data_IF_992186434114
#
_entry.id   IF_992186434114
#
_cell.length_a   1.000
_cell.length_b   1.000
_cell.length_c   1.000
_cell.angle_alpha   90.00
_cell.angle_beta   90.00
_cell.angle_gamma   90.00
#
_symmetry.space_group_name_H-M   'P 1'
#
loop_
_entity.id
_entity.type
_entity.pdbx_description
1 polymer ?
#
# COMPACT_ATOMS: atom_id res chain seq x y z
N UNK A 1 3.23 -12.84 0.56
CA UNK A 1 4.39 -13.78 0.71
C UNK A 1 3.85 -14.55 2.09
N UNK A 2 3.70 -14.03 3.25
CA UNK A 2 3.41 -14.82 4.40
C UNK A 2 2.33 -15.72 4.41
N UNK A 3 1.21 -15.41 4.21
CA UNK A 3 -0.36 -15.99 4.16
C UNK A 3 -0.38 -16.89 4.13
N UNK A 4 0.19 -17.78 2.58
CA UNK A 4 0.01 -19.01 1.96
C UNK A 4 1.48 -19.84 2.99
N UNK A 5 1.91 -19.45 3.29
CA UNK A 5 2.88 -20.22 3.96
C UNK A 5 2.90 -20.47 5.73
N UNK A 6 2.10 -20.17 6.21
CA UNK A 6 1.97 -20.03 7.48
C UNK A 6 0.99 -21.16 7.64
N UNK A 7 0.09 -22.14 6.82
CA UNK A 7 0.06 -23.62 7.14
C UNK A 7 1.49 -24.61 7.07
N UNK A 8 2.17 -24.22 6.72
CA UNK A 8 3.51 -24.80 6.35
C UNK A 8 4.50 -24.91 7.92
N UNK A 9 4.15 -23.64 8.85
CA UNK A 9 4.97 -23.50 10.12
C UNK A 9 4.46 -24.38 11.24
N UNK A 10 5.00 -24.94 11.84
CA UNK A 10 4.91 -25.38 12.95
C UNK A 10 3.99 -24.70 14.24
N UNK A 11 2.77 -24.86 14.50
CA UNK A 11 1.97 -24.10 15.38
C UNK A 11 2.69 -23.65 16.58
N UNK A 12 3.99 -24.10 17.29
CA UNK A 12 4.53 -23.76 18.24
C UNK A 12 5.43 -22.29 17.51
N UNK A 13 5.62 -22.17 16.55
CA UNK A 13 6.28 -20.75 15.50
C UNK A 13 5.64 -19.69 15.13
N UNK A 14 4.28 -20.23 15.29
CA UNK A 14 3.21 -18.88 14.29
C UNK A 14 2.89 -17.94 15.79
N UNK A 15 2.46 -17.74 16.93
CA UNK A 15 2.75 -16.80 17.43
C UNK A 15 4.20 -16.05 17.31
N UNK A 16 5.35 -16.01 17.30
CA UNK A 16 6.76 -15.39 17.24
C UNK A 16 6.46 -14.38 16.42
N UNK A 17 5.91 -15.00 14.91
CA UNK A 17 5.71 -15.09 13.83
C UNK A 17 4.87 -13.68 13.75
N UNK A 18 3.55 -13.71 14.31
CA UNK A 18 2.35 -12.74 14.09
C UNK A 18 2.11 -11.71 15.13
N UNK A 19 3.41 -11.87 16.18
CA UNK A 19 3.37 -10.88 17.25
C UNK A 19 4.19 -10.18 16.85
N UNK A 20 5.50 -10.89 16.73
CA UNK A 20 7.13 -9.73 16.27
C UNK A 20 7.26 -9.58 14.94
N UNK A 21 7.49 -10.24 14.27
CA UNK A 21 8.46 -10.02 12.87
C UNK A 21 6.78 -9.33 12.14
N UNK A 22 5.24 -9.87 12.04
CA UNK A 22 4.66 -8.90 11.18
C UNK A 22 4.16 -7.28 11.77
N UNK A 23 4.11 -7.09 12.95
CA UNK A 23 3.95 -5.76 13.37
C UNK A 23 5.19 -5.04 12.77
N UNK A 24 6.46 -5.54 13.14
CA UNK A 24 7.84 -4.87 12.18
C UNK A 24 8.04 -4.73 11.15
N UNK A 25 7.71 -5.86 10.08
CA UNK A 25 7.67 -5.70 8.90
C UNK A 25 6.56 -4.76 8.01
N UNK A 26 5.35 -4.56 8.66
CA UNK A 26 4.23 -3.86 8.36
C UNK A 26 4.81 -2.48 8.87
N UNK A 27 5.38 -2.24 10.21
CA UNK A 27 6.09 -0.77 10.26
C UNK A 27 6.48 0.11 9.46
N UNK A 28 7.70 -1.03 8.95
CA UNK A 28 9.06 -0.49 7.76
C UNK A 28 7.92 -0.20 6.35
N UNK A 29 6.94 -1.41 5.99
CA UNK A 29 6.16 -1.26 4.63
C UNK A 29 5.35 -0.03 4.64
N UNK A 30 4.81 0.76 5.79
CA UNK A 30 3.83 2.07 5.69
C UNK A 30 5.05 2.87 5.38
N UNK A 31 5.94 2.65 6.10
CA UNK A 31 7.27 4.54 6.22
C UNK A 31 7.77 3.93 4.30
N UNK A 32 8.22 3.12 4.16
CA UNK A 32 8.64 3.17 2.80
C UNK A 32 7.58 2.99 1.63
N UNK A 33 5.90 2.98 1.53
CA UNK A 33 5.12 3.31 0.91
C UNK A 33 4.71 5.09 0.99
N UNK A 34 5.24 5.66 2.28
CA UNK A 34 5.00 6.54 2.39
C UNK A 34 6.45 7.75 1.57
N UNK A 35 7.35 7.05 1.96
CA UNK A 35 8.90 7.12 1.31
C UNK A 35 8.67 7.47 -0.41
N UNK A 36 8.19 6.18 -1.06
CA UNK A 36 7.64 5.86 -2.11
C UNK A 36 7.01 7.40 -3.05
N UNK A 37 6.11 7.98 -2.09
CA UNK A 37 5.54 9.36 -2.66
C UNK A 37 5.89 9.93 -2.45
N UNK A 38 6.88 10.85 -1.21
CA UNK A 38 7.65 11.74 -1.40
C UNK A 38 8.54 11.86 -2.30
N UNK A 39 8.99 10.46 -2.56
CA UNK A 39 10.33 10.67 -3.56
C UNK A 39 10.42 10.95 -4.74
N UNK A 40 8.93 10.04 -5.40
CA UNK A 40 8.16 10.64 -6.44
C UNK A 40 7.24 12.22 -6.22
N UNK A 41 6.82 13.02 -5.52
CA UNK A 41 7.08 14.39 -5.62
C UNK A 41 7.71 15.48 -5.92
N UNK A 42 9.01 14.57 -5.16
CA UNK A 42 10.57 15.55 -4.81
C UNK A 42 11.03 15.66 -6.41
N UNK A 43 10.61 14.29 -6.86
CA UNK A 43 11.49 14.10 -8.40
C UNK A 43 10.19 15.18 -9.10
N UNK A 44 9.14 15.06 -9.16
CA UNK A 44 7.85 15.85 -9.98
C UNK A 44 8.18 17.44 -9.82
N UNK A 45 8.76 18.05 -8.69
CA UNK A 45 9.13 18.88 -8.55
C UNK A 45 9.79 19.28 -8.97
N UNK A 46 11.53 19.19 -8.63
CA UNK A 46 12.42 18.78 -9.46
C UNK A 46 12.52 19.09 -10.67
N UNK A 47 11.65 18.44 -11.92
CA UNK A 47 11.38 18.69 -13.23
C UNK A 47 10.06 19.64 -13.51
N UNK A 48 9.53 20.19 -12.05
CA UNK A 48 9.00 21.29 -12.41
C UNK A 48 7.57 20.48 -13.43
N UNK A 49 7.13 19.46 -13.09
CA UNK A 49 5.34 19.37 -14.24
C UNK A 49 4.58 18.54 -12.59
N UNK A 50 5.07 19.07 -11.25
CA UNK A 50 4.02 18.48 -10.55
C UNK A 50 2.61 19.06 -10.24
N UNK A 51 3.09 20.30 -10.74
CA UNK A 51 1.37 21.08 -10.55
C UNK A 51 0.85 20.27 -11.56
N UNK A 52 0.93 20.17 -12.62
CA UNK A 52 0.52 19.92 -14.02
C UNK A 52 -0.16 18.57 -14.21
N UNK A 53 0.71 17.63 -13.66
CA UNK A 53 0.80 16.09 -13.46
C UNK A 53 -0.58 15.77 -12.40
N UNK A 54 -0.63 16.35 -10.96
CA UNK A 54 -1.49 16.63 -10.71
C UNK A 54 -2.98 17.52 -10.90
N UNK A 55 -2.75 18.29 -11.38
CA UNK A 55 -3.99 18.46 -12.00
C UNK A 55 -4.34 17.47 -13.73
N UNK A 56 -3.67 17.06 -13.89
CA UNK A 56 -4.42 16.28 -15.04
C UNK A 56 -4.12 16.61 -16.49
N UNK A 57 -3.08 17.92 -16.59
CA UNK A 57 -3.08 18.42 -17.44
C UNK A 57 -2.69 17.74 -19.07
N UNK A 58 -3.10 17.33 -20.46
CA UNK A 58 -2.85 16.85 -21.23
C UNK A 58 -1.47 16.14 -21.34
N UNK A 59 -0.63 16.86 -21.29
CA UNK A 59 0.74 16.69 -21.47
C UNK A 59 1.54 15.31 -20.40
N UNK A 60 0.87 15.67 -18.97
CA UNK A 60 1.51 15.02 -17.99
C UNK A 60 -0.02 13.81 -17.72
N UNK A 61 -0.78 13.56 -18.31
CA UNK A 61 -2.14 12.88 -18.35
C UNK A 61 -1.52 11.42 -17.72
N UNK A 62 -0.53 11.12 -18.00
CA UNK A 62 -0.29 9.27 -18.12
C UNK A 62 -0.29 9.52 -16.91
N UNK A 63 1.17 10.47 -16.49
CA UNK A 63 2.22 10.25 -15.28
C UNK A 63 1.27 10.83 -13.59
N UNK A 64 0.62 11.75 -14.44
CA UNK A 64 -0.39 12.57 -13.15
C UNK A 64 -1.94 11.34 -12.97
N UNK A 65 -2.60 10.16 -13.93
CA UNK A 65 -2.59 9.05 -13.23
C UNK A 65 -2.03 7.99 -12.47
N UNK A 66 -0.95 8.16 -12.89
CA UNK A 66 0.50 7.38 -12.10
C UNK A 66 0.21 7.80 -10.84
N UNK A 67 0.12 9.35 -10.54
CA UNK A 67 0.78 10.15 -9.03
C UNK A 67 -0.92 9.64 -8.49
N UNK A 68 -1.59 9.56 -8.71
CA UNK A 68 -2.80 9.41 -7.96
C UNK A 68 -3.19 8.08 -7.64
N UNK A 69 -3.14 7.34 -8.80
CA UNK A 69 -3.41 5.91 -8.07
C UNK A 69 -2.05 5.57 -7.38
N UNK A 70 -0.93 5.97 -7.09
CA UNK A 70 0.04 5.87 -6.14
C UNK A 70 -0.48 6.94 -4.83
N UNK A 71 -0.83 7.83 -4.75
CA UNK A 71 -1.56 8.64 -3.63
C UNK A 71 -2.73 7.77 -2.84
N UNK A 72 -3.62 7.37 -3.83
CA UNK A 72 -4.61 6.53 -3.43
C UNK A 72 -4.06 5.31 -2.39
N UNK A 73 -3.18 4.69 -2.91
CA UNK A 73 -2.39 3.15 -2.55
C UNK A 73 -1.86 3.68 -0.95
N UNK A 74 -1.32 4.57 -1.23
CA UNK A 74 -0.48 5.08 0.21
C UNK A 74 -1.97 5.37 1.33
N UNK A 75 -2.81 6.06 0.60
CA UNK A 75 -4.06 6.47 1.57
C UNK A 75 -4.63 4.94 2.18
N UNK A 76 -4.94 3.95 1.16
CA UNK A 76 -5.24 2.87 1.77
C UNK A 76 -4.42 2.08 2.79
N UNK A 77 -3.38 2.07 2.56
CA UNK A 77 -2.28 1.18 3.60
C UNK A 77 -2.70 2.35 4.80
N UNK A 78 -2.67 3.38 4.94
CA UNK A 78 -2.42 4.24 6.34
C UNK A 78 -3.90 4.40 6.61
N UNK A 79 -5.18 4.96 6.28
CA UNK A 79 -6.23 4.67 6.52
C UNK A 79 -7.47 3.60 7.11
N UNK A 80 -7.12 2.53 6.13
CA UNK A 80 -7.79 1.33 6.16
C UNK A 80 -6.97 0.41 6.20
N UNK A 81 -5.76 -0.08 5.82
CA UNK A 81 -5.08 -1.22 6.43
C UNK A 81 -4.60 -1.24 7.56
N UNK A 82 -4.02 -0.47 7.58
CA UNK A 82 -3.43 -0.09 9.48
C UNK A 82 -4.54 -0.32 10.21
N UNK A 83 -5.16 0.50 10.37
CA UNK A 83 -6.35 0.46 12.17
C UNK A 83 -6.64 -0.99 11.52
N UNK A 84 -7.58 -1.75 10.82
CA UNK A 84 -7.68 -3.06 11.07
C UNK A 84 -6.62 -3.78 10.83
N UNK A 85 -5.58 -3.80 10.76
CA UNK A 85 -4.42 -4.63 10.70
C UNK A 85 -4.00 -4.74 12.76
N UNK A 86 -4.10 -3.42 13.29
CA UNK A 86 -4.03 -3.05 14.40
C UNK A 86 -4.64 -3.75 15.28
N UNK A 87 -6.04 -3.89 14.62
CA UNK A 87 -7.04 -4.92 15.53
C UNK A 87 -7.27 -6.09 15.54
N UNK A 88 -6.74 -6.81 14.34
CA UNK A 88 -6.68 -8.11 13.64
C UNK A 88 -4.92 -9.02 14.46
N UNK A 89 -3.86 -7.69 14.49
CA UNK A 89 -2.98 -7.99 15.41
C UNK A 89 -2.81 -8.29 16.57
N UNK A 90 -4.14 -7.73 17.48
CA UNK A 90 -4.33 -7.72 18.79
C UNK A 90 -3.35 -6.49 19.44
N UNK A 91 -3.18 -5.56 18.30
CA UNK A 91 -2.52 -4.05 19.11
C UNK A 91 -3.54 -3.19 19.75
N UNK A 92 -4.93 -3.60 19.39
CA UNK A 92 -5.87 -3.17 20.00
C UNK A 92 -7.29 -3.92 20.77
N UNK A 93 -6.89 -4.34 21.60
CA UNK A 93 -8.06 -4.67 22.52
C UNK A 93 -10.05 -5.30 21.74
N UNK A 94 -10.41 -5.85 20.99
CA UNK A 94 -11.68 -5.96 19.95
C UNK A 94 -12.37 -7.17 20.63
N UNK A 95 -13.48 -7.21 20.24
CA UNK A 95 -14.24 -8.06 20.49
C UNK A 95 -13.71 -9.51 19.55
N UNK A 96 -13.51 -11.17 19.77
CA UNK A 96 -13.43 -12.00 18.88
C UNK A 96 -13.37 -11.76 17.41
N UNK A 97 -15.12 -11.33 17.05
CA UNK A 97 -15.99 -11.42 16.07
C UNK A 97 -15.09 -10.24 14.96
N UNK A 98 -15.33 -8.98 15.62
CA UNK A 98 -14.60 -7.77 15.69
C UNK A 98 -12.91 -8.17 14.63
N UNK A 99 -12.07 -8.45 16.23
CA UNK A 99 -10.77 -9.38 14.91
C UNK A 99 -10.67 -9.88 13.85
N UNK A 100 -11.77 -10.85 13.63
CA UNK A 100 -11.43 -11.54 12.46
C UNK A 100 -12.67 -10.88 10.87
N UNK A 101 -13.04 -9.98 11.20
CA UNK A 101 -13.77 -8.80 10.48
C UNK A 101 -12.72 -7.89 9.79
N UNK A 102 -11.80 -7.78 11.04
CA UNK A 102 -10.68 -6.75 10.50
C UNK A 102 -9.75 -7.19 9.75
N UNK A 103 -9.43 -8.44 10.47
CA UNK A 103 -8.28 -9.41 9.62
C UNK A 103 -8.50 -9.36 7.35
N UNK A 104 -9.99 -10.06 7.95
CA UNK A 104 -10.55 -9.95 6.61
C UNK A 104 -10.81 -8.61 5.96
N UNK A 105 -11.42 -7.63 6.15
CA UNK A 105 -10.89 -6.28 5.53
C UNK A 105 -9.79 -6.13 5.00
N UNK A 106 -8.44 -5.93 6.19
CA UNK A 106 -7.30 -5.94 5.66
C UNK A 106 -6.59 -6.33 4.56
N UNK A 107 -7.00 -7.87 4.64
CA UNK A 107 -7.02 -9.10 3.61
C UNK A 107 -6.95 -8.21 2.13
N UNK A 108 -8.60 -7.89 2.15
CA UNK A 108 -9.04 -7.63 0.91
C UNK A 108 -8.83 -6.40 0.45
N UNK A 109 -8.57 -5.35 1.41
CA UNK A 109 -7.99 -4.08 1.07
C UNK A 109 -7.01 -4.59 0.30
N UNK A 110 -5.72 -5.34 1.31
CA UNK A 110 -4.26 -4.99 0.93
C UNK A 110 -4.28 -6.36 -0.87
N UNK A 111 -5.34 -6.42 -1.27
CA UNK A 111 -5.14 -7.58 -2.61
C UNK A 111 -5.77 -6.40 -3.36
N UNK A 112 -6.37 -5.55 -3.25
CA UNK A 112 -7.21 -4.82 -4.25
C UNK A 112 -6.08 -3.52 -4.39
N UNK A 113 -5.42 -3.55 -3.07
CA UNK A 113 -4.46 -2.18 -3.15
C UNK A 113 -3.35 -2.86 -4.08
N UNK A 114 -2.57 -4.11 -4.00
CA UNK A 114 -1.78 -4.60 -4.82
C UNK A 114 -2.45 -4.57 -6.89
N UNK A 115 -3.43 -4.97 -6.92
CA UNK A 115 -3.89 -5.10 -8.31
C UNK A 115 -4.01 -3.45 -8.64
N UNK A 116 -4.15 -2.16 -7.96
CA UNK A 116 -3.77 -0.72 -8.27
C UNK A 116 -2.41 -0.87 -8.71
N UNK A 117 -1.53 -1.32 -8.35
CA UNK A 117 -0.42 -1.27 -9.16
C UNK A 117 -0.11 -1.77 -10.21
N UNK A 118 -0.57 -2.19 -10.46
CA UNK A 118 -0.69 -2.63 -12.60
C UNK A 118 -0.78 -1.33 -13.33
N UNK A 119 -2.01 -0.76 -12.94
CA UNK A 119 -2.69 0.45 -13.90
C UNK A 119 -1.57 1.20 -13.39
N UNK A 120 -1.06 1.70 -12.34
CA UNK A 120 -0.43 2.70 -11.84
C UNK A 120 1.32 2.14 -12.87
N UNK A 121 1.78 1.50 -12.54
CA UNK A 121 3.13 0.68 -13.23
C UNK A 121 2.49 1.08 -14.71
N UNK A 122 1.45 1.04 -15.19
CA UNK A 122 1.64 1.32 -16.40
C UNK A 122 1.41 2.61 -17.10
N UNK A 123 0.59 3.36 -16.06
CA UNK A 123 0.69 4.94 -16.48
C UNK A 123 2.06 5.63 -16.38
N UNK A 124 2.85 5.38 -15.58
CA UNK A 124 4.44 5.68 -15.47
C UNK A 124 5.01 5.18 -16.81
N UNK A 125 5.17 3.90 -17.17
CA UNK A 125 5.53 3.44 -18.32
C UNK A 125 5.67 3.71 -19.57
N UNK A 126 3.90 4.15 -19.54
CA UNK A 126 3.23 4.80 -20.55
C UNK A 126 4.13 6.13 -20.68
N UNK A 127 4.05 7.27 -19.73
CA UNK A 127 4.65 8.59 -20.25
C UNK A 127 6.35 8.67 -20.38
N UNK A 128 6.59 7.55 -20.15
CA UNK A 128 8.42 7.27 -20.64
C UNK A 128 8.36 7.29 -21.81
N UNK A 129 7.21 6.39 -22.71
CA UNK A 129 7.70 6.04 -23.87
C UNK A 129 6.65 6.56 -24.75
N UNK A 130 5.75 7.54 -24.53
CA UNK A 130 4.78 8.12 -25.93
C UNK A 130 3.42 7.57 -25.63
N UNK A 131 3.25 6.76 -24.44
CA UNK A 131 1.97 6.38 -24.61
C UNK A 131 1.21 7.44 -23.62
N UNK A 132 0.00 7.88 -24.24
CA UNK A 132 -0.81 8.77 -23.50
C UNK A 132 0.14 10.23 -23.11
#
# INVERSE_FOLDING_TARGET
>A
VQIPSMPKIPDEQKPAISKVIAPSALFWFRWAAMATIILGLILAWMNGYVGQALMLQKSFLAIGLGMWLGIIMWFNVWFIIWPNQKKALGMVQVAPEEKTKAARVAMLTSRFNTMLSLPMLYFMVAQSHGGL
#
